data_IF_125691974893
#
_entry.id   IF_125691974893
#
_cell.length_a   1.000
_cell.length_b   1.000
_cell.length_c   1.000
_cell.angle_alpha   90.00
_cell.angle_beta   90.00
_cell.angle_gamma   90.00
#
_symmetry.space_group_name_H-M   'P 1'
#
loop_
_entity.id
_entity.type
_entity.pdbx_description
1 polymer ?
#
# COMPACT_ATOMS: atom_id res chain seq x y z
N UNK A 1 -28.61 -29.72 7.40
CA UNK A 1 -27.69 -28.82 7.58
C UNK A 1 -26.51 -28.62 5.96
N UNK A 2 -26.58 -27.83 5.39
CA UNK A 2 -26.15 -27.43 3.91
C UNK A 2 -24.61 -27.17 4.01
N UNK A 3 -23.96 -27.31 2.94
CA UNK A 3 -22.57 -27.31 3.29
C UNK A 3 -21.96 -27.45 1.64
N UNK A 4 -21.36 -25.53 1.58
CA UNK A 4 -20.72 -25.45 0.44
C UNK A 4 -19.32 -25.17 0.26
N UNK A 5 -18.48 -25.63 -0.44
CA UNK A 5 -17.01 -25.16 -0.34
C UNK A 5 -16.54 -23.84 -1.74
N UNK A 6 -16.08 -22.70 -1.63
CA UNK A 6 -15.79 -21.41 -1.64
C UNK A 6 -14.23 -21.11 -1.80
N UNK A 7 -14.00 -21.70 -3.05
CA UNK A 7 -12.36 -21.43 -2.97
C UNK A 7 -12.21 -20.37 -3.30
N UNK A 8 -10.93 -19.73 -2.51
CA UNK A 8 -10.49 -17.79 -2.92
C UNK A 8 -11.60 -16.95 -2.18
N UNK A 9 -12.72 -17.35 -1.96
CA UNK A 9 -13.72 -16.55 -0.59
C UNK A 9 -13.24 -15.06 -0.11
N UNK A 10 -11.75 -15.46 -0.04
CA UNK A 10 -10.84 -14.83 1.01
C UNK A 10 -10.21 -13.48 0.01
N UNK A 11 -10.19 -13.63 -1.49
CA UNK A 11 -9.48 -12.35 -2.26
C UNK A 11 -10.62 -11.28 -3.10
N UNK A 12 -11.97 -11.75 -2.84
CA UNK A 12 -13.11 -11.28 -3.02
C UNK A 12 -14.18 -11.21 -1.94
N UNK A 13 -14.44 -10.60 -1.04
CA UNK A 13 -14.84 -10.76 0.60
C UNK A 13 -16.75 -10.42 0.01
N UNK A 14 -16.84 -9.09 -0.56
CA UNK A 14 -17.74 -8.53 -1.07
C UNK A 14 -18.88 -9.43 -2.03
N UNK A 15 -17.50 -10.08 -2.94
CA UNK A 15 -18.42 -11.04 -3.35
C UNK A 15 -19.30 -12.13 -3.18
N UNK A 16 -18.09 -12.31 -1.70
CA UNK A 16 -18.47 -13.51 -0.34
C UNK A 16 -19.78 -12.89 0.32
N UNK A 17 -19.56 -11.86 0.30
CA UNK A 17 -20.78 -10.94 1.63
C UNK A 17 -21.93 -11.47 1.08
N UNK A 18 -22.26 -10.40 -0.49
CA UNK A 18 -23.13 -10.75 -1.22
C UNK A 18 -23.96 -11.56 -1.52
N UNK A 19 -22.74 -13.24 -1.90
CA UNK A 19 -23.17 -14.55 -1.93
C UNK A 19 -24.16 -14.82 -0.47
N UNK A 20 -24.08 -14.69 0.73
CA UNK A 20 -24.08 -15.11 2.03
C UNK A 20 -25.73 -14.49 2.03
N UNK A 21 -25.70 -13.43 1.23
CA UNK A 21 -27.12 -12.66 1.85
C UNK A 21 -28.18 -13.26 0.76
N UNK A 22 -27.53 -13.61 -0.34
CA UNK A 22 -28.50 -14.10 -1.63
C UNK A 22 -29.03 -15.84 -0.76
N UNK A 23 -27.86 -16.59 -0.17
CA UNK A 23 -28.23 -17.52 0.67
C UNK A 23 -29.13 -17.53 1.59
N UNK A 24 -28.96 -15.97 2.33
CA UNK A 24 -29.93 -15.87 3.46
C UNK A 24 -31.50 -15.95 3.15
N UNK A 25 -31.81 -15.10 1.68
CA UNK A 25 -33.00 -15.13 1.33
C UNK A 25 -33.35 -16.37 0.30
N UNK A 26 -32.50 -17.08 0.29
CA UNK A 26 -32.81 -18.68 0.13
C UNK A 26 -33.84 -19.08 0.95
N UNK A 27 -33.38 -18.91 2.40
CA UNK A 27 -33.64 -19.60 3.51
C UNK A 27 -32.43 -20.71 4.10
N UNK A 28 -31.37 -19.83 3.89
CA UNK A 28 -30.07 -20.52 3.89
C UNK A 28 -29.07 -19.86 4.94
N UNK A 29 -28.86 -20.19 6.63
CA UNK A 29 -28.49 -18.97 7.24
C UNK A 29 -26.90 -19.73 7.73
N UNK A 30 -26.12 -18.80 7.69
CA UNK A 30 -24.29 -19.49 7.79
C UNK A 30 -24.79 -19.67 9.58
N UNK A 31 -24.24 -20.79 9.89
CA UNK A 31 -23.90 -21.02 10.90
C UNK A 31 -22.26 -21.41 11.19
N UNK A 32 -21.23 -21.65 10.33
CA UNK A 32 -20.22 -21.84 10.25
C UNK A 32 -18.98 -21.69 9.55
N UNK A 33 -18.25 -21.14 9.44
CA UNK A 33 -16.83 -20.78 8.92
C UNK A 33 -15.82 -21.86 8.91
N UNK A 34 -15.82 -22.67 8.33
CA UNK A 34 -13.85 -23.72 8.01
C UNK A 34 -13.09 -22.76 7.38
N UNK A 35 -12.39 -22.18 7.50
CA UNK A 35 -11.63 -20.97 6.85
C UNK A 35 -10.19 -22.06 5.84
N UNK A 36 -9.97 -22.92 6.35
CA UNK A 36 -8.57 -23.80 6.07
C UNK A 36 -9.37 -24.88 4.89
N UNK A 37 -10.58 -25.19 5.08
CA UNK A 37 -11.19 -26.38 3.82
C UNK A 37 -11.84 -25.11 3.15
N UNK A 38 -12.15 -23.73 3.35
CA UNK A 38 -12.27 -22.70 2.41
C UNK A 38 -13.96 -23.45 2.70
N UNK A 39 -15.07 -23.99 3.85
CA UNK A 39 -16.31 -24.21 3.92
C UNK A 39 -16.94 -23.72 4.75
N UNK A 40 -18.46 -23.34 4.35
CA UNK A 40 -19.40 -22.52 4.56
C UNK A 40 -20.69 -23.66 5.18
N UNK A 41 -21.00 -23.75 6.52
CA UNK A 41 -21.79 -24.38 6.79
C UNK A 41 -23.27 -23.63 7.03
N UNK A 42 -24.49 -24.18 6.47
CA UNK A 42 -25.29 -23.22 6.57
C UNK A 42 -26.48 -24.10 6.91
N UNK A 43 -27.85 -23.76 7.88
CA UNK A 43 -28.71 -23.99 8.59
C UNK A 43 -29.74 -23.74 7.78
N UNK A 44 -30.89 -24.49 7.67
CA UNK A 44 -32.21 -24.19 6.78
C UNK A 44 -33.03 -23.56 7.82
N UNK A 45 -33.74 -22.16 7.40
CA UNK A 45 -34.59 -21.44 8.21
C UNK A 45 -35.40 -21.13 7.30
N UNK A 46 -36.30 -19.92 7.89
CA UNK A 46 -37.14 -19.34 6.97
C UNK A 46 -36.44 -18.08 5.95
N UNK A 47 -36.62 -17.29 4.88
CA UNK A 47 -36.01 -16.42 3.98
C UNK A 47 -36.04 -15.23 5.05
N UNK A 48 -34.68 -14.84 4.71
CA UNK A 48 -34.36 -13.52 5.78
C UNK A 48 -33.82 -12.05 4.65
N UNK A 49 -33.70 -10.80 4.73
CA UNK A 49 -32.74 -9.80 3.92
C UNK A 49 -31.96 -9.39 5.27
N UNK A 50 -30.79 -10.34 5.13
CA UNK A 50 -29.94 -10.48 5.90
C UNK A 50 -28.34 -9.72 5.56
N UNK A 51 -27.80 -8.69 6.02
CA UNK A 51 -27.09 -7.99 5.51
C UNK A 51 -25.63 -8.58 6.22
N UNK A 52 -24.75 -9.55 5.45
CA UNK A 52 -23.49 -10.30 6.20
C UNK A 52 -22.22 -9.71 5.77
N UNK A 53 -21.46 -9.19 6.84
CA UNK A 53 -19.92 -8.84 6.33
C UNK A 53 -19.03 -9.40 7.17
N UNK A 54 -18.18 -9.60 6.50
CA UNK A 54 -16.77 -10.49 6.54
C UNK A 54 -15.39 -9.56 7.18
N UNK A 55 -15.23 -9.76 8.30
CA UNK A 55 -13.92 -9.03 9.44
C UNK A 55 -12.78 -9.68 9.32
N UNK A 56 -11.69 -9.38 9.26
CA UNK A 56 -10.20 -9.69 9.92
C UNK A 56 -9.80 -8.99 10.60
N UNK A 57 -9.60 -10.17 11.68
CA UNK A 57 -8.60 -8.66 13.05
C UNK A 57 -7.79 -9.78 14.24
N UNK A 58 -6.77 -9.63 14.13
CA UNK A 58 -5.71 -10.50 15.26
C UNK A 58 -6.00 -10.68 16.84
N UNK A 59 -7.11 -9.67 16.95
CA UNK A 59 -7.10 -9.71 18.59
C UNK A 59 -8.14 -10.56 19.08
N UNK A 60 -7.84 -10.87 20.56
CA UNK A 60 -8.55 -11.66 21.38
C UNK A 60 -10.49 -11.34 21.10
N UNK A 61 -11.49 -12.05 21.34
CA UNK A 61 -12.62 -11.79 20.74
C UNK A 61 -12.98 -10.40 20.58
N UNK A 62 -13.43 -10.20 19.01
CA UNK A 62 -14.16 -9.24 18.56
C UNK A 62 -15.44 -9.06 18.75
N UNK A 63 -15.30 -8.56 20.02
CA UNK A 63 -16.22 -7.79 20.55
C UNK A 63 -16.88 -6.50 19.90
N UNK A 64 -17.75 -6.94 18.93
CA UNK A 64 -18.70 -5.37 18.46
C UNK A 64 -18.22 -4.11 18.81
N UNK A 65 -18.25 -3.42 18.67
CA UNK A 65 -18.00 -2.21 19.11
C UNK A 65 -19.47 -1.60 19.63
N UNK A 66 -19.89 -0.95 21.13
CA UNK A 66 -21.36 -0.62 21.31
C UNK A 66 -22.17 -0.02 20.14
N UNK A 67 -21.49 1.03 19.49
CA UNK A 67 -21.98 0.89 18.30
C UNK A 67 -22.42 0.27 17.16
N UNK A 68 -21.82 -0.42 16.89
CA UNK A 68 -22.26 -1.77 15.97
C UNK A 68 -23.19 -2.33 16.40
N UNK A 69 -23.14 -2.94 18.01
CA UNK A 69 -24.32 -3.32 18.69
C UNK A 69 -25.42 -2.54 18.63
N UNK A 70 -25.81 -1.83 19.13
CA UNK A 70 -26.71 -0.81 19.07
C UNK A 70 -27.14 -0.56 17.44
N UNK A 71 -26.52 -0.31 16.37
CA UNK A 71 -26.50 -0.36 15.02
C UNK A 71 -27.42 -1.97 14.72
N UNK A 72 -27.69 -3.17 15.38
CA UNK A 72 -28.13 -3.96 15.29
C UNK A 72 -27.41 -5.16 14.61
N UNK A 73 -25.79 -4.81 14.60
CA UNK A 73 -25.20 -5.75 14.40
C UNK A 73 -24.78 -7.27 14.96
N UNK A 74 -25.07 -8.17 14.93
CA UNK A 74 -24.44 -9.62 16.02
C UNK A 74 -23.01 -10.51 15.03
N UNK A 75 -22.92 -11.43 15.67
CA UNK A 75 -21.66 -11.88 15.52
C UNK A 75 -22.17 -13.81 15.14
N UNK A 76 -22.02 -13.79 14.06
CA UNK A 76 -22.74 -15.44 13.90
C UNK A 76 -21.50 -16.08 13.82
N UNK A 77 -20.48 -16.63 13.08
CA UNK A 77 -18.97 -17.11 13.77
C UNK A 77 -17.74 -16.38 13.54
N UNK A 78 -17.00 -17.33 14.01
CA UNK A 78 -15.19 -16.92 13.92
C UNK A 78 -14.85 -18.25 13.50
N UNK A 79 -14.02 -17.93 12.80
CA UNK A 79 -12.78 -19.18 11.97
C UNK A 79 -11.67 -18.63 11.70
N UNK A 80 -10.39 -18.81 13.32
CA UNK A 80 -9.77 -18.14 13.49
C UNK A 80 -9.29 -16.53 13.39
N UNK A 81 -8.59 -15.50 12.47
CA UNK A 81 -8.73 -14.26 12.49
C UNK A 81 -9.60 -13.63 11.74
N UNK A 82 -10.74 -14.78 10.98
CA UNK A 82 -11.80 -13.99 10.54
C UNK A 82 -13.00 -14.40 10.88
N UNK A 83 -13.89 -13.33 10.81
CA UNK A 83 -14.95 -13.36 11.77
C UNK A 83 -16.58 -12.97 10.51
N UNK A 84 -17.52 -13.66 10.94
CA UNK A 84 -18.97 -12.81 9.91
C UNK A 84 -19.62 -12.34 11.32
N UNK A 85 -20.25 -11.34 10.71
CA UNK A 85 -21.38 -10.56 11.08
C UNK A 85 -22.31 -10.40 10.81
N UNK A 86 -23.84 -10.35 11.01
CA UNK A 86 -24.98 -10.42 10.78
C UNK A 86 -25.78 -8.87 10.86
N UNK A 87 -26.39 -8.51 9.96
CA UNK A 87 -27.42 -7.17 10.19
C UNK A 87 -28.73 -7.82 9.73
N UNK A 88 -29.80 -7.55 10.18
CA UNK A 88 -31.60 -7.83 9.98
C UNK A 88 -31.54 -6.82 9.53
N UNK A 89 -31.54 -5.59 9.47
CA UNK A 89 -32.21 -4.58 9.30
C UNK A 89 -31.76 -4.14 7.85
N UNK A 90 -32.90 -2.93 7.32
CA UNK A 90 -32.27 -2.85 5.73
C UNK A 90 -31.42 -1.96 5.19
N UNK A 91 -30.54 -2.33 4.73
CA UNK A 91 -28.99 -1.72 4.06
C UNK A 91 -29.34 -0.29 3.91
N UNK A 92 -30.07 0.59 4.21
CA UNK A 92 -30.81 1.83 4.13
C UNK A 92 -30.29 2.22 5.64
N UNK A 93 -30.70 1.66 6.55
CA UNK A 93 -30.54 2.42 7.73
C UNK A 93 -29.47 1.82 8.42
N UNK A 94 -28.71 0.93 8.02
CA UNK A 94 -27.58 0.57 8.56
C UNK A 94 -26.01 2.01 8.52
N UNK A 95 -26.03 2.13 9.33
CA UNK A 95 -24.88 3.63 9.15
C UNK A 95 -23.78 3.25 9.45
N UNK A 96 -23.43 2.18 10.44
CA UNK A 96 -22.01 1.61 11.06
C UNK A 96 -21.06 0.42 9.85
N UNK A 97 -20.16 0.44 9.70
CA UNK A 97 -19.94 -0.73 8.52
C UNK A 97 -18.51 -1.29 9.21
N UNK A 98 -17.41 -2.11 9.33
CA UNK A 98 -16.61 -3.12 9.79
C UNK A 98 -15.17 -2.15 8.94
N UNK A 99 -14.31 -1.44 9.66
CA UNK A 99 -13.14 -1.52 8.55
C UNK A 99 -12.74 -2.67 7.97
N UNK A 100 -12.48 -2.25 6.58
CA UNK A 100 -11.45 -3.01 5.65
C UNK A 100 -10.13 -3.14 5.91
N UNK A 101 -9.69 -2.49 6.24
CA UNK A 101 -8.12 -1.81 6.65
C UNK A 101 -6.95 -3.05 6.70
N UNK A 102 -7.58 -4.13 7.83
CA UNK A 102 -7.37 -4.95 7.91
C UNK A 102 -7.20 -6.08 7.08
N UNK A 103 -7.92 -6.46 6.18
CA UNK A 103 -8.78 -7.13 4.91
C UNK A 103 -7.18 -6.47 4.08
N UNK A 104 -7.67 -5.61 3.60
CA UNK A 104 -6.57 -4.77 2.93
C UNK A 104 -5.02 -5.15 3.10
N UNK A 105 -4.92 -4.87 4.31
CA UNK A 105 -3.34 -5.50 5.17
C UNK A 105 -2.90 -6.75 4.45
N UNK A 106 -3.50 -7.60 4.93
CA UNK A 106 -3.63 -9.44 4.72
C UNK A 106 -3.46 -9.22 3.43
N UNK A 107 -4.56 -8.90 2.49
CA UNK A 107 -3.94 -8.80 0.81
C UNK A 107 -3.04 -8.33 0.31
N UNK A 108 -2.38 -7.09 0.70
CA UNK A 108 -1.63 -6.77 0.29
C UNK A 108 0.06 -7.45 0.36
N UNK A 109 0.13 -8.12 1.86
CA UNK A 109 0.62 -9.36 2.15
C UNK A 109 1.36 -10.47 0.71
N UNK A 110 0.16 -11.04 0.86
CA UNK A 110 -0.35 -11.95 -0.35
C UNK A 110 -0.04 -11.66 -1.84
N UNK A 111 -0.66 -10.27 -2.24
CA UNK A 111 -0.10 -9.50 -2.90
C UNK A 111 1.55 -9.50 -4.03
N UNK A 112 2.17 -8.72 -2.74
CA UNK A 112 3.51 -8.20 -2.99
C UNK A 112 4.51 -10.26 -2.64
N UNK A 113 4.59 -10.88 -2.03
CA UNK A 113 4.93 -11.98 -2.04
C UNK A 113 4.83 -13.07 -3.68
N UNK A 114 3.05 -12.90 -4.23
CA UNK A 114 3.38 -13.14 -5.37
C UNK A 114 3.60 -12.55 -6.48
N UNK A 115 3.54 -11.22 -5.97
CA UNK A 115 4.22 -10.36 -7.31
C UNK A 115 5.91 -10.60 -7.09
N UNK A 116 6.77 -10.92 -6.33
CA UNK A 116 8.06 -11.43 -5.65
C UNK A 116 8.29 -12.59 -6.48
N UNK A 117 7.50 -13.75 -6.47
CA UNK A 117 7.59 -14.57 -7.17
C UNK A 117 7.56 -14.35 -8.47
N UNK A 118 6.59 -13.89 -8.79
CA UNK A 118 6.28 -13.70 -10.26
C UNK A 118 7.63 -12.42 -10.97
N UNK A 119 7.65 -11.86 -10.39
CA UNK A 119 9.22 -11.38 -10.74
C UNK A 119 10.44 -12.27 -10.55
N UNK A 120 10.82 -12.73 -10.14
CA UNK A 120 11.80 -13.99 -10.02
C UNK A 120 11.51 -14.98 -11.25
N UNK A 121 10.30 -15.61 -10.70
CA UNK A 121 9.84 -16.56 -12.28
C UNK A 121 10.10 -15.89 -13.29
N UNK A 122 9.63 -14.55 -14.52
CA UNK A 122 9.80 -13.72 -14.92
C UNK A 122 11.06 -13.92 -15.54
N UNK A 123 12.31 -13.38 -14.46
CA UNK A 123 13.40 -12.71 -14.71
C UNK A 123 14.20 -14.29 -15.25
N UNK A 124 14.10 -15.30 -14.52
CA UNK A 124 14.51 -17.13 -14.85
C UNK A 124 14.32 -17.14 -15.88
N UNK A 125 13.17 -17.08 -16.41
CA UNK A 125 12.51 -17.23 -17.87
C UNK A 125 13.40 -16.58 -18.80
N UNK A 126 13.14 -15.47 -18.46
CA UNK A 126 13.62 -14.31 -19.70
C UNK A 126 15.21 -14.50 -19.85
N UNK A 127 15.95 -14.83 -18.65
CA UNK A 127 17.23 -15.60 -18.61
C UNK A 127 17.22 -16.72 -19.32
N UNK A 128 16.85 -17.92 -19.33
CA UNK A 128 16.74 -18.70 -19.71
C UNK A 128 16.60 -18.56 -21.45
N UNK A 129 15.44 -17.67 -21.60
CA UNK A 129 15.23 -17.09 -23.38
C UNK A 129 16.46 -16.16 -23.94
N UNK A 130 17.09 -15.86 -23.05
CA UNK A 130 18.25 -15.00 -23.61
C UNK A 130 19.44 -16.39 -23.87
N UNK A 131 19.76 -16.93 -23.15
CA UNK A 131 20.23 -17.70 -22.51
C UNK A 131 20.34 -18.74 -24.09
N UNK A 132 19.69 -19.07 -24.24
CA UNK A 132 19.21 -19.93 -25.88
C UNK A 132 19.22 -19.09 -26.75
N UNK A 133 18.46 -18.05 -27.11
CA UNK A 133 18.62 -17.16 -28.05
C UNK A 133 20.27 -16.71 -28.67
N UNK A 134 20.77 -16.31 -27.34
CA UNK A 134 22.40 -16.53 -27.99
C UNK A 134 22.84 -17.58 -28.26
N UNK A 135 22.62 -18.51 -28.19
CA UNK A 135 23.26 -19.76 -28.43
C UNK A 135 23.06 -20.10 -29.58
N UNK A 136 21.43 -20.18 -29.95
CA UNK A 136 21.04 -20.31 -31.51
C UNK A 136 21.35 -19.74 -32.65
N UNK A 137 22.11 -18.20 -32.42
CA UNK A 137 22.76 -17.26 -33.14
C UNK A 137 23.73 -17.53 -33.25
N UNK A 138 24.75 -18.01 -32.10
CA UNK A 138 26.21 -18.35 -32.28
C UNK A 138 26.21 -19.73 -32.92
N UNK A 139 25.36 -20.63 -33.26
CA UNK A 139 25.68 -21.87 -33.68
C UNK A 139 24.94 -21.28 -35.14
N UNK A 140 24.37 -20.69 -35.72
CA UNK A 140 23.79 -19.84 -36.73
C UNK A 140 22.49 -21.17 -37.01
N UNK A 141 21.75 -21.30 -36.10
CA UNK A 141 20.94 -21.98 -36.39
C UNK A 141 21.27 -23.81 -36.20
N UNK A 142 22.28 -23.92 -36.21
CA UNK A 142 22.76 -25.19 -35.97
C UNK A 142 22.67 -25.92 -34.68
N UNK A 143 21.01 -26.08 -33.76
CA UNK A 143 21.26 -26.73 -32.66
C UNK A 143 20.95 -28.33 -32.88
N UNK A 144 21.88 -28.69 -31.92
CA UNK A 144 21.32 -30.56 -31.86
C UNK A 144 20.08 -30.44 -30.38
N UNK A 145 19.14 -31.31 -30.69
CA UNK A 145 18.15 -31.62 -29.71
C UNK A 145 17.96 -33.24 -29.68
N UNK A 146 18.57 -33.06 -28.14
CA UNK A 146 18.52 -34.40 -27.89
C UNK A 146 17.44 -34.70 -26.82
N UNK A 147 16.63 -35.44 -26.78
CA UNK A 147 15.65 -36.22 -25.81
C UNK A 147 15.78 -36.51 -24.50
N UNK A 148 14.97 -35.54 -23.80
CA UNK A 148 15.37 -35.29 -21.72
C UNK A 148 14.56 -37.24 -21.45
N UNK A 149 15.41 -38.17 -20.90
CA UNK A 149 15.04 -39.62 -20.87
C UNK A 149 13.77 -39.05 -19.81
N UNK A 150 13.52 -38.17 -18.93
CA UNK A 150 12.53 -37.99 -18.58
C UNK A 150 11.65 -36.90 -18.90
N UNK A 151 11.14 -37.05 -20.44
CA UNK A 151 10.31 -36.26 -20.98
C UNK A 151 9.42 -35.67 -20.27
N UNK A 152 7.81 -36.96 -19.55
CA UNK A 152 7.30 -37.23 -19.24
C UNK A 152 7.16 -36.10 -17.73
N UNK A 153 8.12 -36.08 -17.20
CA UNK A 153 8.63 -35.38 -16.08
C UNK A 153 9.22 -33.67 -16.20
N UNK A 154 9.74 -33.77 -17.59
CA UNK A 154 9.87 -32.24 -17.84
C UNK A 154 8.48 -31.66 -18.40
N UNK A 155 8.02 -32.43 -18.72
CA UNK A 155 6.98 -31.76 -19.40
C UNK A 155 5.80 -31.59 -18.71
N UNK A 156 5.02 -32.18 -17.22
CA UNK A 156 4.50 -32.16 -16.97
C UNK A 156 5.02 -30.93 -15.59
N UNK A 157 5.93 -31.23 -15.13
CA UNK A 157 6.83 -30.13 -14.67
C UNK A 157 6.35 -28.21 -15.05
N UNK A 158 6.68 -28.58 -16.46
CA UNK A 158 6.79 -27.49 -17.44
C UNK A 158 5.24 -26.81 -16.99
N UNK A 159 4.12 -27.51 -17.42
CA UNK A 159 2.58 -27.55 -17.49
C UNK A 159 2.39 -26.94 -16.02
N UNK A 160 2.69 -27.83 -15.12
CA UNK A 160 2.58 -27.11 -13.60
C UNK A 160 2.86 -25.84 -12.93
N UNK A 161 4.56 -25.86 -13.80
CA UNK A 161 4.78 -23.69 -13.72
C UNK A 161 3.96 -23.12 -14.51
N UNK A 162 3.74 -23.25 -15.40
CA UNK A 162 2.63 -22.76 -16.24
C UNK A 162 1.60 -22.18 -15.75
N UNK A 163 0.72 -22.89 -15.34
CA UNK A 163 -0.24 -23.22 -14.77
C UNK A 163 -0.31 -21.88 -13.33
N UNK A 164 1.09 -22.66 -12.43
CA UNK A 164 1.01 -21.36 -11.49
C UNK A 164 1.24 -20.08 -11.52
N UNK A 165 2.08 -20.20 -12.71
CA UNK A 165 2.17 -18.61 -13.17
C UNK A 165 1.04 -18.32 -13.16
N UNK A 166 0.12 -18.15 -14.22
CA UNK A 166 -1.05 -17.90 -14.59
C UNK A 166 -2.04 -17.49 -13.63
N UNK A 167 -2.14 -18.70 -12.62
CA UNK A 167 -2.72 -18.38 -11.61
C UNK A 167 -2.37 -17.20 -10.49
N UNK A 168 -0.92 -17.25 -10.28
CA UNK A 168 -0.25 -16.19 -9.73
C UNK A 168 -0.59 -14.14 -10.44
N UNK A 169 -0.74 -14.17 -11.76
CA UNK A 169 -1.35 -13.06 -12.62
C UNK A 169 -2.76 -12.92 -12.32
N UNK A 170 -3.04 -13.97 -11.92
CA UNK A 170 -5.05 -14.10 -11.96
C UNK A 170 -5.17 -12.87 -10.77
N UNK A 171 -4.30 -13.80 -9.75
CA UNK A 171 -4.17 -13.39 -8.34
C UNK A 171 -4.03 -12.19 -7.52
N UNK A 172 -3.11 -11.75 -8.35
CA UNK A 172 -2.59 -10.45 -8.52
C UNK A 172 -3.31 -8.95 -8.87
N UNK A 173 -3.99 -9.57 -9.87
CA UNK A 173 -4.84 -8.89 -10.82
C UNK A 173 -6.25 -8.90 -9.74
N UNK A 174 -6.66 -10.01 -9.04
CA UNK A 174 -7.74 -9.85 -8.43
C UNK A 174 -7.40 -9.60 -7.16
N UNK A 175 -6.73 -9.06 -6.45
CA UNK A 175 -6.23 -8.73 -4.96
C UNK A 175 -6.48 -7.60 -5.24
N UNK A 176 -5.30 -6.54 -6.51
CA UNK A 176 -5.19 -4.97 -6.64
C UNK A 176 -6.85 -4.74 -6.87
N UNK A 177 -8.25 -5.32 -7.64
CA UNK A 177 -8.86 -4.78 -8.29
C UNK A 177 -9.86 -4.73 -6.62
N UNK A 178 -10.23 -6.13 -5.95
CA UNK A 178 -10.84 -5.99 -4.61
C UNK A 178 -10.00 -5.20 -3.66
N UNK A 179 -9.22 -5.08 -3.66
CA UNK A 179 -8.02 -3.89 -2.62
C UNK A 179 -8.62 -2.57 -2.89
N UNK A 180 -8.59 -2.10 -4.22
CA UNK A 180 -9.08 -0.83 -4.95
C UNK A 180 -10.84 -1.03 -4.34
N UNK A 181 -11.67 -1.79 -4.69
CA UNK A 181 -12.78 -1.62 -3.98
C UNK A 181 -13.09 -1.76 -2.69
N UNK A 182 -12.49 -2.25 -1.63
CA UNK A 182 -12.51 -2.07 -0.32
C UNK A 182 -11.80 -0.73 -0.15
N UNK A 183 -10.62 -0.24 -0.96
CA UNK A 183 -10.53 1.30 -0.24
C UNK A 183 -11.43 2.25 -0.50
N UNK A 184 -12.09 2.35 -1.87
CA UNK A 184 -13.36 3.03 -2.20
C UNK A 184 -14.45 2.93 -1.21
N UNK A 185 -14.88 1.57 -0.71
CA UNK A 185 -15.72 1.85 0.22
C UNK A 185 -15.46 2.14 1.62
N UNK A 186 -14.33 1.75 1.95
CA UNK A 186 -13.44 2.56 3.06
C UNK A 186 -13.68 4.14 3.36
N UNK A 187 -13.19 4.58 1.66
CA UNK A 187 -13.36 6.11 1.53
C UNK A 187 -14.59 6.47 1.73
N UNK A 188 -15.33 5.86 1.08
CA UNK A 188 -17.04 6.46 1.37
C UNK A 188 -17.30 6.48 2.25
N UNK A 189 -17.29 5.74 3.23
CA UNK A 189 -17.95 5.63 4.74
C UNK A 189 -17.76 7.06 5.53
N UNK A 190 -16.19 7.11 5.16
CA UNK A 190 -15.46 8.19 5.83
C UNK A 190 -15.81 9.68 5.01
N UNK A 191 -16.26 9.58 4.36
CA UNK A 191 -16.08 10.80 2.60
C UNK A 191 -17.65 11.43 3.30
N UNK A 192 -18.90 10.40 3.21
CA UNK A 192 -20.48 10.33 3.58
C UNK A 192 -20.62 11.27 5.17
N UNK A 193 -19.63 11.07 5.84
CA UNK A 193 -19.98 11.26 7.31
C UNK A 193 -19.31 13.01 7.64
N UNK A 194 -18.20 13.76 7.00
CA UNK A 194 -17.51 14.63 7.45
C UNK A 194 -16.75 15.38 5.47
N UNK A 195 -17.47 15.30 4.43
CA UNK A 195 -16.86 16.21 3.68
C UNK A 195 -17.93 17.41 3.30
N UNK A 196 -18.44 18.37 4.38
CA UNK A 196 -18.70 20.05 3.33
C UNK A 196 -17.71 20.92 3.17
N UNK A 197 -16.10 20.75 3.12
CA UNK A 197 -15.48 21.63 2.63
C UNK A 197 -14.48 21.63 1.77
N UNK A 198 -14.36 20.32 0.88
CA UNK A 198 -12.93 19.99 0.10
C UNK A 198 -13.79 20.10 -1.08
N UNK A 199 -13.84 21.27 -1.71
CA UNK A 199 -14.21 21.48 -3.07
C UNK A 199 -13.02 20.90 -4.19
N UNK A 200 -13.13 19.86 -4.72
CA UNK A 200 -11.88 19.52 -5.36
C UNK A 200 -12.04 20.22 -6.82
N UNK A 201 -11.38 21.27 -7.75
CA UNK A 201 -11.24 21.81 -8.48
C UNK A 201 -11.32 20.74 -9.66
N UNK A 202 -12.11 21.06 -10.68
CA UNK A 202 -12.41 20.52 -11.78
C UNK A 202 -10.97 20.56 -12.92
N UNK A 203 -10.71 19.50 -13.56
CA UNK A 203 -9.45 20.12 -14.87
C UNK A 203 -9.51 21.18 -15.34
N UNK A 204 -10.67 21.85 -15.52
CA UNK A 204 -10.80 22.39 -16.75
C UNK A 204 -9.99 24.28 -15.81
N UNK A 205 -10.80 24.12 -14.09
CA UNK A 205 -10.90 25.32 -13.04
C UNK A 205 -8.89 25.27 -13.36
N UNK A 206 -8.53 23.95 -13.07
CA UNK A 206 -7.00 23.72 -13.24
C UNK A 206 -6.49 24.52 -13.96
N UNK A 207 -6.79 24.20 -15.32
CA UNK A 207 -5.46 24.94 -16.54
C UNK A 207 -6.02 26.32 -16.49
N UNK A 208 -7.26 26.45 -15.95
CA UNK A 208 -7.49 27.97 -16.07
C UNK A 208 -6.51 28.70 -14.79
N UNK A 209 -6.48 28.44 -13.37
CA UNK A 209 -5.58 28.91 -12.09
C UNK A 209 -4.36 28.90 -12.76
N UNK A 210 -3.66 28.09 -13.73
CA UNK A 210 -2.34 28.13 -13.97
C UNK A 210 -1.90 28.96 -15.19
N UNK A 211 -3.20 29.02 -16.18
CA UNK A 211 -2.81 30.31 -17.15
C UNK A 211 -2.96 31.72 -16.09
N UNK A 212 -3.96 31.46 -15.46
CA UNK A 212 -3.63 33.26 -14.54
C UNK A 212 -2.57 33.20 -13.67
N UNK A 213 -1.79 32.25 -13.40
CA UNK A 213 -0.53 31.98 -12.73
C UNK A 213 -0.77 31.76 -10.82
N UNK A 214 -1.85 31.57 -10.77
CA UNK A 214 -2.35 31.86 -9.93
C UNK A 214 -2.02 30.11 -8.89
N UNK A 215 -2.14 29.59 -9.55
CA UNK A 215 -1.54 28.05 -9.38
C UNK A 215 -0.42 27.23 -9.70
N UNK A 216 0.51 27.42 -8.79
CA UNK A 216 2.29 27.01 -9.02
C UNK A 216 2.33 25.19 -8.61
N UNK A 217 3.41 25.14 -9.63
CA UNK A 217 3.70 23.44 -9.28
C UNK A 217 5.34 23.60 -8.40
N UNK A 218 5.30 22.87 -7.76
CA UNK A 218 6.55 22.70 -7.08
C UNK A 218 7.01 21.29 -6.83
N UNK A 219 8.56 20.40 -7.12
CA UNK A 219 8.68 19.40 -6.85
C UNK A 219 9.43 19.24 -5.61
N UNK A 220 9.35 17.96 -5.06
CA UNK A 220 10.39 17.54 -3.90
C UNK A 220 10.47 16.10 -3.82
N UNK A 221 11.68 16.10 -4.08
CA UNK A 221 12.05 14.10 -4.51
C UNK A 221 12.34 13.98 -2.80
N UNK A 222 11.80 12.40 -2.72
CA UNK A 222 12.69 12.08 -1.34
C UNK A 222 12.47 12.59 0.21
N UNK A 223 11.27 13.46 -0.05
CA UNK A 223 11.01 14.60 1.53
C UNK A 223 10.83 13.73 2.56
N UNK A 224 10.19 11.96 1.83
CA UNK A 224 10.01 10.92 3.31
C UNK A 224 10.64 10.56 4.07
N UNK A 225 12.16 10.94 3.46
CA UNK A 225 13.90 10.97 4.25
C UNK A 225 14.35 11.71 4.95
N UNK A 226 13.42 13.20 5.43
CA UNK A 226 13.40 14.22 5.61
C UNK A 226 12.32 15.11 5.66
N UNK A 227 11.38 14.47 6.63
CA UNK A 227 9.72 14.98 6.45
C UNK A 227 9.81 16.53 7.14
N UNK A 228 10.60 16.56 8.44
CA UNK A 228 10.72 18.10 9.09
C UNK A 228 11.36 19.10 8.00
N UNK A 229 12.30 18.39 7.15
CA UNK A 229 12.45 19.48 6.22
C UNK A 229 11.18 20.26 5.16
N UNK A 230 10.53 18.99 5.06
CA UNK A 230 9.31 19.21 4.10
C UNK A 230 8.30 20.01 4.92
N UNK A 231 7.77 19.72 6.35
CA UNK A 231 7.55 20.42 7.30
C UNK A 231 7.41 22.27 7.45
N UNK A 232 9.03 22.45 7.46
CA UNK A 232 9.57 23.91 7.09
C UNK A 232 9.44 24.43 6.00
N UNK A 233 9.38 23.35 4.64
CA UNK A 233 9.33 24.49 3.97
C UNK A 233 7.78 24.57 3.39
N UNK A 234 6.67 23.60 3.63
CA UNK A 234 5.20 23.62 3.38
C UNK A 234 4.84 25.09 4.55
N UNK A 235 5.82 25.34 5.22
CA UNK A 235 4.99 26.41 6.13
C UNK A 235 5.73 27.81 5.84
N UNK A 236 6.90 27.70 5.59
CA UNK A 236 7.38 28.60 4.34
C UNK A 236 6.95 28.99 2.96
N UNK A 237 5.85 28.12 2.51
CA UNK A 237 5.50 28.66 1.27
C UNK A 237 3.89 29.13 1.97
N UNK A 238 3.52 28.87 2.82
CA UNK A 238 2.40 29.02 3.62
C UNK A 238 2.35 30.62 3.83
N UNK A 239 3.24 30.95 4.30
CA UNK A 239 3.91 32.67 4.98
C UNK A 239 4.28 33.39 3.30
N UNK A 240 4.39 32.34 2.80
CA UNK A 240 4.87 33.64 1.05
C UNK A 240 3.32 33.65 0.36
N UNK A 241 2.26 33.29 1.09
CA UNK A 241 0.94 33.26 0.20
C UNK A 241 0.67 31.89 -0.59
N UNK A 242 1.57 31.31 -0.39
CA UNK A 242 1.39 29.79 -0.98
C UNK A 242 0.77 28.57 -0.19
N UNK A 243 -0.90 28.79 -0.81
CA UNK A 243 -1.30 27.53 0.14
C UNK A 243 -1.56 26.57 -0.96
N UNK A 244 -0.64 25.47 -0.20
CA UNK A 244 -1.14 23.64 -0.30
C UNK A 244 -2.13 23.42 -1.10
N UNK A 245 -2.60 23.16 -2.11
CA UNK A 245 -4.13 22.94 -2.65
C UNK A 245 -3.87 20.99 -2.99
N UNK A 246 -2.59 20.62 -3.30
CA UNK A 246 -2.65 19.54 -3.53
C UNK A 246 -1.49 18.51 -4.08
N UNK A 247 -1.31 17.30 -3.68
CA UNK A 247 0.11 16.71 -4.08
C UNK A 247 -0.31 15.74 -4.67
N UNK A 248 0.20 15.49 -6.05
CA UNK A 248 0.25 14.22 -6.66
C UNK A 248 0.50 13.06 -6.24
N UNK A 249 -0.16 12.35 -7.03
CA UNK A 249 -0.29 10.44 -6.38
C UNK A 249 0.88 9.66 -5.83
N UNK A 250 1.90 10.26 -6.38
CA UNK A 250 3.34 10.25 -6.15
C UNK A 250 4.21 10.57 -4.93
N UNK A 251 3.37 11.29 -4.38
CA UNK A 251 3.59 12.65 -3.83
C UNK A 251 4.62 13.38 -3.63
N UNK A 252 5.41 13.58 -4.74
CA UNK A 252 6.56 14.44 -4.90
C UNK A 252 6.58 16.06 -5.92
N UNK A 253 5.07 15.81 -6.27
CA UNK A 253 4.84 17.41 -6.39
C UNK A 253 3.60 17.93 -5.98
N UNK A 254 3.92 19.20 -5.79
CA UNK A 254 2.62 19.93 -4.69
C UNK A 254 2.23 21.23 -5.44
N UNK A 255 1.13 21.27 -5.33
CA UNK A 255 0.32 22.17 -6.49
C UNK A 255 -0.21 23.46 -5.19
N UNK A 256 0.47 24.76 -5.22
CA UNK A 256 0.09 25.85 -4.74
C UNK A 256 -0.89 26.57 -4.73
N UNK A 257 -1.63 27.21 -4.58
CA UNK A 257 -2.75 28.60 -4.76
C UNK A 257 -2.12 29.59 -4.21
N UNK A 258 -1.92 30.59 -4.71
CA UNK A 258 -1.32 32.02 -4.52
C UNK A 258 -3.15 32.79 -3.51
N UNK A 259 -2.23 33.00 -2.35
CA UNK A 259 -3.39 33.36 -1.91
C UNK A 259 -2.80 34.45 -0.42
N UNK A 260 -3.32 35.15 0.51
CA UNK A 260 -2.56 35.80 1.43
C UNK A 260 -1.48 34.46 2.16
N UNK A 261 -0.88 35.47 2.48
CA UNK A 261 -0.15 35.01 3.92
C UNK A 261 -0.37 34.31 5.16
N UNK A 262 -0.77 32.58 4.74
CA UNK A 262 -1.61 32.11 6.37
C UNK A 262 -0.35 31.29 7.06
N UNK A 263 -0.52 31.39 8.64
CA UNK A 263 0.05 30.67 9.56
C UNK A 263 -0.38 29.22 9.12
N UNK A 264 0.22 28.42 8.51
CA UNK A 264 -0.28 26.97 9.11
C UNK A 264 0.95 26.03 9.35
N UNK A 265 0.55 25.25 10.38
CA UNK A 265 1.46 24.21 10.92
C UNK A 265 1.26 22.92 9.95
N UNK A 266 2.35 22.34 9.75
CA UNK A 266 2.59 21.06 8.80
C UNK A 266 3.03 20.09 9.10
N UNK A 267 2.11 18.72 9.48
CA UNK A 267 3.21 18.00 9.67
C UNK A 267 3.02 16.77 9.04
N UNK A 268 4.18 16.23 8.77
CA UNK A 268 3.83 14.34 7.74
C UNK A 268 4.54 13.38 8.82
N UNK A 269 3.68 12.66 8.84
CA UNK A 269 3.63 11.86 10.22
C UNK A 269 3.37 9.98 8.96
N UNK A 270 4.53 9.28 9.87
CA UNK A 270 4.60 8.22 9.44
C UNK A 270 3.59 7.19 10.29
N UNK A 271 2.53 6.36 9.30
CA UNK A 271 2.03 5.35 9.83
C UNK A 271 1.95 4.05 9.24
N UNK A 272 2.11 2.64 10.31
CA UNK A 272 1.87 1.69 9.78
C UNK A 272 0.25 1.14 9.82
N UNK A 273 -0.32 1.91 8.46
CA UNK A 273 -1.40 1.10 8.56
C UNK A 273 -2.60 1.30 9.35
N UNK A 274 -2.55 3.20 9.84
CA UNK A 274 -3.50 3.62 10.49
C UNK A 274 -4.64 2.55 11.00
N UNK A 275 -5.28 2.34 12.16
CA UNK A 275 -7.06 2.35 12.74
C UNK A 275 -7.47 3.44 11.62
N UNK A 276 -8.79 3.29 11.23
CA UNK A 276 -9.69 4.60 11.27
C UNK A 276 -9.83 5.43 12.69
N UNK A 277 -10.02 5.21 13.70
CA UNK A 277 -9.81 6.10 14.86
C UNK A 277 -9.01 6.50 14.69
N UNK A 278 -7.13 6.65 14.48
CA UNK A 278 -6.50 7.46 13.90
C UNK A 278 -6.72 8.65 12.96
N UNK A 279 -7.36 9.13 12.07
CA UNK A 279 -7.42 10.00 11.20
C UNK A 279 -8.82 10.50 11.73
N UNK A 280 -9.79 9.91 12.55
CA UNK A 280 -10.81 10.57 13.16
C UNK A 280 -10.13 11.55 14.38
N UNK A 281 -9.44 10.81 15.22
CA UNK A 281 -8.80 11.53 16.64
C UNK A 281 -8.41 13.15 15.65
N UNK A 282 -7.41 12.78 15.58
CA UNK A 282 -6.62 13.85 14.42
C UNK A 282 -7.43 14.85 13.93
N UNK A 283 -8.43 14.74 12.65
CA UNK A 283 -9.46 15.17 12.24
C UNK A 283 -10.41 16.46 13.06
N UNK A 284 -10.87 15.34 14.54
CA UNK A 284 -11.32 15.93 15.39
C UNK A 284 -10.51 16.93 16.36
N UNK A 285 -9.44 16.59 16.38
CA UNK A 285 -8.61 17.88 17.27
C UNK A 285 -8.21 19.28 16.09
N UNK A 286 -8.93 19.29 14.98
CA UNK A 286 -8.70 20.30 13.72
C UNK A 286 -7.72 20.66 13.00
N UNK A 287 -6.65 19.33 12.61
CA UNK A 287 -6.15 18.57 11.60
C UNK A 287 -6.60 18.32 10.03
N UNK A 288 -6.46 18.79 9.14
CA UNK A 288 -7.21 18.79 7.58
C UNK A 288 -5.99 17.29 6.85
N UNK A 289 -6.47 16.69 6.47
CA UNK A 289 -5.59 15.98 5.96
C UNK A 289 -5.36 16.30 4.21
N UNK A 290 -4.07 16.47 4.04
CA UNK A 290 -3.79 17.15 2.74
C UNK A 290 -3.24 16.35 1.77
N UNK A 291 -2.34 15.46 2.52
CA UNK A 291 -1.92 14.25 1.38
C UNK A 291 -2.06 13.17 2.21
N UNK A 292 -2.25 11.78 1.45
CA UNK A 292 -2.30 10.76 1.94
C UNK A 292 -1.95 9.88 0.95
N UNK A 293 -0.83 9.21 0.90
CA UNK A 293 -0.03 8.15 0.31
C UNK A 293 -0.26 7.14 -0.12
N UNK A 294 -0.65 6.33 -1.15
CA UNK A 294 -1.75 4.99 -1.63
C UNK A 294 -0.40 3.89 -1.51
N UNK A 295 0.54 4.20 -1.00
CA UNK A 295 1.82 2.64 -0.32
C UNK A 295 1.55 1.71 0.34
N UNK A 296 1.47 0.98 0.23
CA UNK A 296 0.61 -0.49 1.41
C UNK A 296 2.35 -0.64 2.34
N UNK A 297 3.12 -0.17 2.46
CA UNK A 297 4.53 -0.37 2.65
C UNK A 297 4.78 0.94 3.56
N UNK A 298 4.49 2.28 3.09
CA UNK A 298 5.22 3.24 3.66
C UNK A 298 3.71 3.93 3.70
N UNK A 299 3.20 4.27 4.98
CA UNK A 299 1.56 5.12 4.55
C UNK A 299 2.32 6.26 5.24
N UNK A 300 2.84 7.46 4.15
CA UNK A 300 2.70 8.48 4.84
C UNK A 300 1.61 9.53 4.68
N UNK A 301 1.47 10.48 5.57
CA UNK A 301 0.03 11.43 5.62
C UNK A 301 0.92 12.80 6.10
N UNK A 302 0.09 13.76 5.17
CA UNK A 302 0.59 15.34 5.41
C UNK A 302 -0.51 15.92 5.59
N UNK A 303 -0.84 16.31 6.98
CA UNK A 303 -1.48 17.04 7.69
C UNK A 303 -1.30 18.72 8.27
N UNK A 304 -2.26 19.50 8.15
CA UNK A 304 -2.39 20.79 8.28
C UNK A 304 -3.26 21.45 8.72
N UNK A 305 -2.63 22.34 9.94
CA UNK A 305 -3.74 23.55 11.10
C UNK A 305 -3.51 24.94 10.90
N UNK A 306 -4.23 25.27 10.58
CA UNK A 306 -3.77 27.04 10.81
C UNK A 306 -3.83 27.22 12.09
N UNK A 307 -3.45 28.55 12.35
CA UNK A 307 -3.38 28.89 13.97
C UNK A 307 -3.09 30.62 13.34
N UNK A 308 -3.54 31.09 14.74
CA UNK A 308 -3.46 32.88 14.61
C UNK A 308 -2.29 33.48 15.84
N UNK A 309 -2.13 35.00 15.32
CA UNK A 309 -0.91 35.60 16.04
C UNK A 309 -1.21 35.51 17.09
N UNK A 310 -0.52 34.94 17.91
CA UNK A 310 -0.64 34.46 19.19
C UNK A 310 -0.78 33.61 19.79
N UNK A 311 -1.13 32.55 19.10
CA UNK A 311 -1.61 30.71 19.68
C UNK A 311 -0.55 30.71 19.51
N UNK A 312 -0.04 29.39 20.39
CA UNK A 312 0.92 28.70 20.52
C UNK A 312 0.73 27.77 19.55
N UNK A 313 1.67 27.39 18.59
CA UNK A 313 1.86 26.63 17.40
C UNK A 313 1.45 25.28 17.39
N UNK A 314 -0.03 24.91 17.04
CA UNK A 314 -0.09 23.50 17.09
C UNK A 314 0.66 22.61 16.88
N UNK A 315 1.13 21.44 17.76
CA UNK A 315 1.81 20.20 17.36
C UNK A 315 0.69 18.85 17.63
N UNK A 316 1.06 18.17 16.45
CA UNK A 316 0.02 17.15 16.53
C UNK A 316 0.42 16.11 17.15
N UNK A 317 1.52 16.01 18.03
CA UNK A 317 1.80 15.14 18.60
C UNK A 317 2.36 15.68 20.16
N UNK A 318 1.67 15.94 21.36
CA UNK A 318 1.83 16.74 22.76
C UNK A 318 3.47 15.77 23.35
N UNK A 319 3.91 14.39 23.07
CA UNK A 319 5.00 13.81 23.23
C UNK A 319 5.99 14.21 22.78
N UNK A 320 6.64 14.29 22.61
CA UNK A 320 8.49 14.39 21.66
C UNK A 320 9.13 13.08 21.44
N UNK A 321 8.52 11.48 22.51
CA UNK A 321 8.95 10.53 22.61
C UNK A 321 8.83 9.75 21.30
N UNK A 322 7.29 10.03 20.91
CA UNK A 322 6.42 9.56 19.86
C UNK A 322 7.31 9.71 18.59
N UNK A 323 7.67 11.04 18.21
CA UNK A 323 8.32 11.35 17.21
C UNK A 323 9.69 10.86 16.61
N UNK A 324 10.46 10.98 18.32
CA UNK A 324 11.31 9.93 17.92
C UNK A 324 11.47 8.64 17.88
N UNK A 325 10.36 8.06 18.58
CA UNK A 325 9.87 6.22 18.27
C UNK A 325 9.57 5.97 16.34
N UNK A 326 9.05 6.64 15.66
CA UNK A 326 9.07 7.21 14.56
C UNK A 326 10.01 7.62 13.65
N UNK A 327 10.57 8.78 13.79
CA UNK A 327 11.48 8.35 13.42
C UNK A 327 12.90 7.30 13.32
N UNK A 328 13.00 6.91 14.74
CA UNK A 328 13.81 5.46 14.25
C UNK A 328 13.32 4.44 13.45
N UNK A 329 12.30 4.57 13.67
CA UNK A 329 11.42 3.64 12.84
C UNK A 329 11.38 3.52 11.31
N UNK A 330 10.92 4.68 11.05
CA UNK A 330 11.69 5.54 9.66
C UNK A 330 12.91 4.70 8.90
N UNK A 331 13.99 5.44 10.01
CA UNK A 331 15.55 4.78 9.63
C UNK A 331 16.04 3.68 9.87
N UNK A 332 15.10 2.69 10.17
CA UNK A 332 15.63 1.44 10.90
C UNK A 332 14.51 0.10 9.33
N UNK A 333 13.23 0.86 9.20
CA UNK A 333 12.54 0.54 7.79
C UNK A 333 13.39 0.80 6.50
N UNK A 334 14.32 1.44 6.23
CA UNK A 334 15.18 2.04 5.31
C UNK A 334 16.48 1.42 4.79
N UNK A 335 16.91 1.26 6.05
CA UNK A 335 18.32 0.25 6.20
C UNK A 335 17.67 -1.23 6.03
N UNK A 336 16.84 -1.93 6.78
CA UNK A 336 16.78 -3.47 6.16
C UNK A 336 16.07 -2.88 4.49
N UNK A 337 15.61 -1.92 3.88
CA UNK A 337 14.97 -2.57 2.84
C UNK A 337 16.48 -1.94 1.84
N UNK A 338 17.14 -1.13 2.38
CA UNK A 338 18.56 -0.73 0.91
C UNK A 338 19.79 -1.33 1.53
N UNK A 339 20.33 -1.58 2.39
CA UNK A 339 21.30 -1.79 2.94
C UNK A 339 21.50 -3.26 2.26
N UNK A 340 20.69 -4.53 2.49
CA UNK A 340 20.66 -5.57 1.35
C UNK A 340 21.63 -5.39 -0.22
N UNK A 341 20.52 -4.59 -0.64
CA UNK A 341 21.02 -4.20 -2.41
C UNK A 341 22.26 -2.86 -1.84
N UNK A 342 22.66 -2.29 -1.00
CA UNK A 342 24.04 -1.66 -1.11
C UNK A 342 24.90 -3.06 -1.09
N UNK A 343 25.12 -3.60 -0.02
CA UNK A 343 25.58 -4.49 0.00
C UNK A 343 25.78 -5.81 -1.45
N UNK A 344 25.28 -6.27 -1.60
CA UNK A 344 24.76 -6.67 -3.30
C UNK A 344 25.69 -6.05 -4.25
N UNK A 345 25.61 -4.63 -4.35
CA UNK A 345 25.66 -3.84 -5.41
C UNK A 345 27.77 -3.46 -5.20
N UNK A 346 27.77 -3.28 -4.09
CA UNK A 346 29.49 -3.27 -3.13
C UNK A 346 30.41 -5.20 -3.21
N UNK A 347 29.32 -6.03 -3.17
CA UNK A 347 30.12 -7.17 -3.72
C UNK A 347 30.34 -7.26 -5.49
N UNK A 348 29.20 -6.87 -6.20
CA UNK A 348 29.08 -6.93 -7.70
C UNK A 348 30.52 -6.07 -8.02
N UNK A 349 30.56 -4.90 -7.29
CA UNK A 349 31.43 -4.31 -7.87
C UNK A 349 32.71 -4.30 -7.45
N UNK A 350 33.16 -4.77 -6.40
CA UNK A 350 34.16 -5.51 -5.98
C UNK A 350 34.72 -6.73 -7.11
N UNK A 351 33.62 -7.33 -7.55
CA UNK A 351 33.87 -8.91 -8.42
C UNK A 351 34.64 -8.31 -9.48
N UNK A 352 34.04 -6.83 -10.09
CA UNK A 352 34.26 -6.14 -11.55
C UNK A 352 35.39 -5.18 -11.27
N UNK A 353 35.79 -4.99 -10.41
CA UNK A 353 36.76 -3.63 -10.27
C UNK A 353 38.18 -4.14 -10.62
N UNK A 354 38.05 -5.44 -10.76
CA UNK A 354 39.80 -6.25 -11.11
C UNK A 354 39.79 -6.74 -12.90
N UNK A 355 38.35 -6.20 -13.31
CA UNK A 355 38.01 -6.19 -14.73
C UNK A 355 38.46 -4.59 -15.57
N UNK A 356 38.17 -3.81 -14.46
CA UNK A 356 38.07 -2.34 -15.03
C UNK A 356 39.73 -2.40 -15.02
N UNK A 357 40.28 -2.76 -13.84
CA UNK A 357 41.84 -2.12 -14.36
C UNK A 357 42.81 -3.15 -15.03
N UNK A 358 42.31 -4.06 -15.74
CA UNK A 358 43.28 -5.21 -16.08
C UNK A 358 43.05 -4.98 -17.63
N UNK A 359 42.30 -4.46 -18.22
CA UNK A 359 42.05 -4.03 -19.67
C UNK A 359 42.86 -2.57 -20.40
N UNK A 360 43.46 -2.99 -21.27
CA UNK A 360 44.22 -1.99 -22.19
C UNK A 360 43.30 -1.57 -23.12
N UNK A 361 42.28 -1.97 -24.05
CA UNK A 361 41.79 -1.52 -24.58
C UNK A 361 40.23 -1.35 -24.41
N UNK A 362 39.31 -0.62 -25.37
CA UNK A 362 38.34 0.10 -25.35
C UNK A 362 37.44 -0.06 -24.21
N UNK A 363 36.42 0.91 -24.07
CA UNK A 363 35.56 0.63 -22.97
C UNK A 363 34.79 0.07 -23.28
N UNK A 364 33.77 -0.64 -22.95
CA UNK A 364 32.59 -2.21 -22.70
C UNK A 364 31.78 -1.87 -21.70
N UNK A 365 30.78 -2.75 -22.29
CA UNK A 365 29.12 -2.80 -21.34
C UNK A 365 29.93 -3.11 -20.07
N UNK A 366 30.76 -3.35 -19.82
CA UNK A 366 31.01 -3.99 -18.29
C UNK A 366 31.57 -2.96 -17.53
N UNK A 367 31.73 -2.05 -17.77
CA UNK A 367 32.71 -0.71 -17.30
C UNK A 367 31.62 0.32 -17.04
N UNK A 368 31.13 0.21 -18.31
CA UNK A 368 29.80 0.77 -17.86
C UNK A 368 29.13 0.65 -16.48
N UNK A 369 28.63 -0.97 -16.94
CA UNK A 369 27.46 -1.50 -15.69
C UNK A 369 28.33 -1.53 -14.08
N UNK A 370 29.48 -1.32 -14.11
CA UNK A 370 30.32 -1.23 -13.55
C UNK A 370 29.96 0.11 -12.20
N UNK A 371 30.55 1.15 -13.19
CA UNK A 371 30.04 2.62 -12.66
C UNK A 371 28.81 2.94 -12.32
N UNK A 372 27.70 2.27 -13.29
CA UNK A 372 26.40 2.63 -12.65
C UNK A 372 26.16 1.62 -10.99
N UNK A 373 26.96 0.54 -11.05
CA UNK A 373 26.57 0.04 -9.65
C UNK A 373 27.26 1.15 -8.71
N UNK A 374 28.50 1.62 -8.75
CA UNK A 374 28.75 2.83 -8.09
C UNK A 374 27.62 3.58 -7.67
N UNK A 375 27.08 4.42 -8.89
CA UNK A 375 26.35 5.34 -8.56
C UNK A 375 25.44 5.01 -7.94
N UNK A 376 24.23 3.67 -7.78
CA UNK A 376 23.22 2.78 -7.10
C UNK A 376 24.15 2.62 -5.35
N UNK A 377 25.36 2.25 -5.37
CA UNK A 377 25.33 2.35 -4.07
C UNK A 377 25.46 3.65 -3.18
N UNK A 378 26.05 4.80 -3.75
CA UNK A 378 25.86 5.87 -3.66
C UNK A 378 24.42 6.53 -3.38
N UNK A 379 23.21 6.46 -4.21
CA UNK A 379 22.17 6.88 -4.89
C UNK A 379 21.39 6.38 -3.06
N UNK A 380 21.43 4.68 -3.05
CA UNK A 380 20.80 3.91 -2.02
C UNK A 380 21.56 4.06 -0.78
N UNK A 381 23.09 4.67 -0.61
CA UNK A 381 23.02 5.22 0.72
C UNK A 381 22.66 6.51 1.34
N UNK A 382 22.53 7.45 -0.22
CA UNK A 382 21.95 8.44 0.98
C UNK A 382 20.89 8.39 1.56
N UNK A 383 20.08 7.56 1.19
CA UNK A 383 18.58 7.10 1.75
C UNK A 383 18.50 6.79 2.94
N UNK A 384 19.57 5.81 3.44
CA UNK A 384 20.10 4.87 4.33
C UNK A 384 20.39 6.40 5.52
N UNK A 385 21.50 6.93 5.06
CA UNK A 385 22.06 8.15 5.81
C UNK A 385 21.13 9.23 5.94
N UNK A 386 19.92 9.62 5.10
CA UNK A 386 18.86 11.00 5.19
C UNK A 386 18.39 10.01 6.25
N UNK A 387 17.79 8.99 6.45
CA UNK A 387 16.83 8.49 7.42
C UNK A 387 17.95 8.66 9.03
N UNK A 388 19.08 8.37 9.12
CA UNK A 388 19.34 8.36 10.42
C UNK A 388 19.71 9.35 10.76
N UNK A 389 20.26 10.96 9.85
CA UNK A 389 20.31 12.11 9.88
C UNK A 389 19.19 12.72 10.40
N UNK A 390 17.86 12.47 9.90
CA UNK A 390 16.74 12.78 10.28
C UNK A 390 16.87 12.24 12.19
N UNK A 391 16.70 11.10 12.22
CA UNK A 391 16.61 10.77 13.44
C UNK A 391 17.46 11.39 14.76
N UNK A 392 18.61 11.26 13.90
CA UNK A 392 19.90 12.09 14.95
C UNK A 392 19.43 13.61 15.24
N UNK A 393 18.72 14.22 14.31
CA UNK A 393 18.28 16.15 14.32
C UNK A 393 17.27 15.77 15.36
N UNK A 394 16.05 15.10 15.46
CA UNK A 394 14.93 15.16 16.35
C UNK A 394 15.34 14.61 18.09
N UNK A 395 16.57 13.77 18.03
CA UNK A 395 17.29 13.61 18.96
C UNK A 395 18.29 15.03 19.76
N UNK A 396 18.17 15.60 19.12
CA UNK A 396 19.11 16.48 19.55
C UNK A 396 18.19 18.24 19.72
N UNK A 397 17.06 17.97 19.22
CA UNK A 397 15.88 19.27 19.61
C UNK A 397 14.72 18.56 20.48
#
# INVERSE_FOLDING_TARGET
>A
MNTHIKPLWSYDVQKTEQWLTDQAKEGYHLKELHRFKRRFTFEKGNPKDVTYRIGYDKLKPATLSNTMRHDGWEKVTKSGKWYVIANERPQSEVTTSTSRDAIIKRNNYIFYAFMAILIYITGAMLTNVAIFSTAYIASDGNVEVVESPFWIITYTGAALVTAFYFFMIYSVWKIKKTNKALSNENQTTHTTQYTLEKKNLTKAEEKQLKREGLLIKRRKFGWMYSPDKLEDWLEQQAGEGNRLHRVNKLGNTFYFLKGEPQRIKYSADYQNLSKNSYYEIHRQAGWKDEYSSKSALQKWTIWSKEYEEGEAAPTMYSDKTNKLKQARKVALSYTVLFLPIVLMYIFIASMNISFLFRQEEAWTLHDTNTIIFFVCILVFGTFIAKGWMYYFRLRRA
#
